data_IF_514610216077
#
_entry.id   IF_514610216077
#
_cell.length_a   1.000
_cell.length_b   1.000
_cell.length_c   1.000
_cell.angle_alpha   90.00
_cell.angle_beta   90.00
_cell.angle_gamma   90.00
#
_symmetry.space_group_name_H-M   'P 1'
#
loop_
_entity.id
_entity.type
_entity.pdbx_description
1 polymer ?
#
# COMPACT_ATOMS: atom_id res chain seq x y z
N UNK A 1 26.24 -18.40 14.75
CA UNK A 1 26.35 -17.67 13.51
C UNK A 1 25.59 -16.05 14.14
N UNK A 2 26.54 -15.23 13.91
CA UNK A 2 26.15 -13.95 14.37
C UNK A 2 25.73 -12.85 13.87
N UNK A 3 24.74 -13.23 13.41
CA UNK A 3 23.69 -11.83 12.41
C UNK A 3 24.11 -10.62 12.82
N UNK A 4 24.50 -9.49 11.86
CA UNK A 4 25.07 -8.64 11.84
C UNK A 4 25.22 -7.28 13.00
N UNK A 5 26.29 -7.03 13.14
CA UNK A 5 26.23 -6.06 14.74
C UNK A 5 25.24 -4.52 13.92
N UNK A 6 25.19 -4.56 12.99
CA UNK A 6 24.63 -3.26 12.38
C UNK A 6 23.23 -3.61 12.47
N UNK A 7 22.19 -4.46 12.83
CA UNK A 7 21.09 -4.73 12.88
C UNK A 7 20.53 -4.19 14.42
N UNK A 8 19.59 -3.11 14.48
CA UNK A 8 19.14 -3.20 15.85
C UNK A 8 17.69 -3.67 16.03
N UNK A 9 17.70 -4.34 16.94
CA UNK A 9 16.13 -5.42 17.10
C UNK A 9 15.57 -5.11 18.18
N UNK A 10 14.73 -4.53 18.13
CA UNK A 10 13.51 -4.69 19.68
C UNK A 10 12.31 -5.60 19.42
N UNK A 11 12.09 -6.41 20.96
CA UNK A 11 11.03 -7.48 21.06
C UNK A 11 10.16 -6.34 21.63
N UNK A 12 8.62 -6.65 20.98
CA UNK A 12 7.33 -5.78 21.76
C UNK A 12 6.72 -6.65 22.93
N UNK A 13 7.08 -6.29 23.95
CA UNK A 13 7.17 -7.42 25.48
C UNK A 13 5.69 -6.16 25.93
N UNK A 14 4.33 -6.76 26.02
CA UNK A 14 3.21 -6.28 26.77
C UNK A 14 3.50 -6.43 28.05
N UNK A 15 3.68 -5.90 29.20
CA UNK A 15 3.80 -5.73 30.84
C UNK A 15 2.57 -6.39 31.52
N UNK A 16 3.40 -7.56 32.06
CA UNK A 16 1.79 -8.55 32.64
C UNK A 16 1.23 -7.44 33.87
N UNK A 17 1.49 -7.16 34.29
CA UNK A 17 1.13 -6.18 35.39
C UNK A 17 -0.01 -5.33 34.86
N UNK A 18 0.19 -4.13 33.69
CA UNK A 18 -0.64 -3.35 33.26
C UNK A 18 -0.57 -3.68 31.81
N UNK A 19 -2.01 -3.99 31.09
CA UNK A 19 -2.03 -3.62 29.53
C UNK A 19 -1.73 -2.93 29.03
N UNK A 20 -2.09 -1.65 29.64
CA UNK A 20 -1.27 -0.26 28.56
C UNK A 20 -0.19 -0.59 28.82
N UNK A 21 0.65 -0.76 29.43
CA UNK A 21 2.16 -0.66 29.28
C UNK A 21 2.68 -1.35 28.18
N UNK A 22 3.72 -1.34 27.12
CA UNK A 22 4.56 -2.38 26.43
C UNK A 22 5.91 -1.84 26.48
N UNK A 23 6.81 -2.59 26.85
CA UNK A 23 8.57 -2.54 26.66
C UNK A 23 8.66 -2.68 25.46
N UNK A 24 9.96 -2.17 24.83
CA UNK A 24 10.53 -2.33 24.25
C UNK A 24 11.77 -2.64 24.65
N UNK A 25 12.34 -4.44 24.01
CA UNK A 25 13.50 -4.75 24.79
C UNK A 25 14.58 -5.75 23.86
N UNK A 26 15.57 -5.18 23.82
CA UNK A 26 16.59 -6.13 23.04
C UNK A 26 16.53 -7.90 23.04
N UNK A 27 17.03 -8.12 22.17
CA UNK A 27 17.36 -9.99 22.30
C UNK A 27 18.60 -10.27 23.59
N UNK A 28 18.85 -9.27 23.96
CA UNK A 28 19.86 -9.94 25.63
C UNK A 28 18.74 -9.31 26.73
N UNK A 29 17.72 -9.16 26.67
CA UNK A 29 16.75 -8.90 27.59
C UNK A 29 16.96 -7.70 28.04
N UNK A 30 17.58 -6.88 27.44
CA UNK A 30 17.75 -4.83 27.95
C UNK A 30 16.68 -3.72 27.71
N UNK A 31 15.10 -3.50 28.16
CA UNK A 31 14.76 -3.20 27.75
C UNK A 31 15.18 -0.82 27.52
N UNK A 32 14.73 -0.79 26.14
CA UNK A 32 15.38 0.55 25.58
C UNK A 32 14.21 1.72 25.96
N UNK A 33 12.77 1.28 25.62
CA UNK A 33 11.51 1.87 25.66
C UNK A 33 10.59 1.46 26.26
N UNK A 34 9.78 2.38 26.51
CA UNK A 34 8.64 1.98 27.48
C UNK A 34 7.38 3.08 26.81
N UNK A 35 6.34 2.05 26.20
CA UNK A 35 5.21 2.73 25.86
C UNK A 35 4.35 2.54 26.72
N UNK A 36 3.10 3.66 27.24
CA UNK A 36 1.96 3.80 28.04
C UNK A 36 1.32 4.72 27.31
N UNK A 37 -0.16 3.85 27.37
CA UNK A 37 -1.55 4.22 26.78
C UNK A 37 -1.79 5.16 27.99
N UNK A 38 -2.26 6.19 27.79
CA UNK A 38 -3.27 7.33 28.86
C UNK A 38 -4.66 6.95 28.89
N UNK A 39 -4.81 6.82 29.48
CA UNK A 39 -6.24 7.09 29.66
C UNK A 39 -7.17 8.06 29.72
N UNK A 40 -8.12 8.41 28.75
CA UNK A 40 -8.27 9.91 27.97
C UNK A 40 -9.52 9.82 27.40
N UNK A 41 -10.17 10.86 27.12
CA UNK A 41 -11.28 11.16 25.89
C UNK A 41 -10.42 11.62 25.02
N UNK A 42 -9.33 11.41 24.58
CA UNK A 42 -8.57 11.70 23.22
C UNK A 42 -7.29 10.31 23.31
N UNK A 43 -7.47 9.49 22.33
CA UNK A 43 -6.79 8.43 22.27
C UNK A 43 -4.91 9.47 22.70
N UNK A 44 -4.32 8.70 23.67
CA UNK A 44 -3.06 9.24 24.16
C UNK A 44 -2.13 8.47 24.21
N UNK A 45 -0.94 8.16 22.97
CA UNK A 45 0.40 7.02 23.91
C UNK A 45 1.51 8.17 23.99
N UNK A 46 2.08 7.90 25.26
CA UNK A 46 3.37 8.70 25.55
C UNK A 46 4.56 6.71 25.53
N UNK A 47 5.98 7.63 25.07
CA UNK A 47 7.00 6.96 24.82
C UNK A 47 8.37 7.09 25.61
N UNK A 48 8.73 6.64 26.60
CA UNK A 48 9.93 6.66 27.32
C UNK A 48 10.85 6.19 27.23
N UNK A 49 11.64 7.46 27.62
CA UNK A 49 13.31 6.15 27.85
C UNK A 49 13.35 5.65 28.76
N UNK A 50 13.74 3.99 28.85
CA UNK A 50 13.40 3.24 30.28
C UNK A 50 14.65 3.54 31.14
N UNK A 51 16.03 3.80 30.82
CA UNK A 51 16.86 3.72 31.77
C UNK A 51 17.01 5.13 32.32
N UNK A 52 16.51 6.44 31.66
CA UNK A 52 16.27 8.06 32.06
C UNK A 52 15.01 8.52 32.88
N UNK A 53 13.74 7.45 32.46
CA UNK A 53 12.44 7.90 32.29
C UNK A 53 12.01 8.79 31.73
N UNK A 54 13.22 9.82 30.89
CA UNK A 54 12.30 11.00 30.41
C UNK A 54 11.51 10.87 29.08
N UNK A 55 10.57 11.45 28.92
CA UNK A 55 9.57 11.48 28.17
C UNK A 55 10.00 12.12 26.62
N UNK A 56 10.02 11.00 25.71
CA UNK A 56 10.70 10.90 24.28
C UNK A 56 9.68 11.74 23.00
N UNK A 57 8.47 11.16 23.29
CA UNK A 57 7.66 11.41 22.64
C UNK A 57 5.96 11.19 22.69
N UNK A 58 4.93 12.18 22.57
CA UNK A 58 3.63 12.23 22.97
C UNK A 58 2.70 11.97 21.67
N UNK A 59 2.10 10.79 21.32
CA UNK A 59 1.42 10.63 20.08
C UNK A 59 -0.23 11.05 20.65
N UNK A 60 -0.81 12.03 19.66
CA UNK A 60 -2.27 12.06 19.67
C UNK A 60 -3.40 11.66 18.70
N UNK A 61 -4.43 11.29 18.96
CA UNK A 61 -5.54 11.52 17.70
C UNK A 61 -7.09 11.26 18.35
N UNK A 62 -7.98 12.01 17.79
CA UNK A 62 -9.21 11.58 18.28
C UNK A 62 -10.12 9.75 18.82
N UNK A 63 -8.89 9.24 18.24
CA UNK A 63 -9.41 7.62 18.56
C UNK A 63 -8.01 6.75 18.10
N UNK A 64 -7.74 5.68 18.27
CA UNK A 64 -6.78 5.12 18.30
C UNK A 64 -6.94 4.57 16.57
N UNK A 65 -7.90 4.39 15.96
CA UNK A 65 -8.34 4.39 14.86
C UNK A 65 -8.50 5.69 13.81
N UNK A 66 -7.92 6.65 14.02
CA UNK A 66 -8.01 7.66 13.60
C UNK A 66 -6.88 7.76 12.55
N UNK A 67 -7.79 8.36 11.00
CA UNK A 67 -6.25 7.85 9.92
C UNK A 67 -5.46 8.96 9.62
N UNK A 68 -5.15 10.00 10.64
CA UNK A 68 -4.24 11.12 11.25
C UNK A 68 -4.27 10.90 12.93
N UNK A 69 -2.58 11.03 12.81
CA UNK A 69 -1.97 11.04 14.55
C UNK A 69 -0.52 12.09 14.19
N UNK A 70 -1.02 12.83 15.63
CA UNK A 70 0.15 13.94 15.44
C UNK A 70 1.09 13.17 16.85
N UNK A 71 2.51 13.10 16.18
CA UNK A 71 3.39 12.98 17.03
C UNK A 71 4.19 14.18 17.33
N UNK A 72 4.33 14.56 18.93
CA UNK A 72 5.25 15.58 19.27
C UNK A 72 6.16 14.76 20.28
N UNK A 73 7.59 14.98 19.25
CA UNK A 73 8.82 14.64 20.37
C UNK A 73 9.27 15.89 21.50
N UNK A 74 10.14 14.93 22.60
CA UNK A 74 10.79 16.22 23.22
C UNK A 74 12.54 16.04 22.95
N UNK A 75 12.89 17.00 23.43
CA UNK A 75 14.48 16.87 23.40
C UNK A 75 15.32 16.48 22.00
N UNK A 76 15.23 17.52 21.28
CA UNK A 76 14.14 18.78 20.82
C UNK A 76 12.83 18.62 20.21
N UNK A 77 12.12 19.54 20.67
CA UNK A 77 10.71 19.53 20.70
C UNK A 77 10.48 19.86 18.84
N UNK A 78 9.92 18.63 18.37
CA UNK A 78 9.60 18.65 16.90
C UNK A 78 8.14 17.91 16.67
N UNK A 79 7.10 18.30 16.21
CA UNK A 79 5.76 18.28 15.98
C UNK A 79 5.78 17.43 14.37
N UNK A 80 5.28 16.35 14.33
CA UNK A 80 4.96 15.97 12.99
C UNK A 80 3.39 14.92 12.56
N UNK A 81 3.14 14.89 11.24
CA UNK A 81 1.73 14.02 11.27
C UNK A 81 2.18 12.80 11.06
N UNK A 82 1.61 11.70 11.30
CA UNK A 82 1.42 10.32 10.76
C UNK A 82 -0.11 10.50 9.42
N UNK A 83 -0.17 10.34 8.15
CA UNK A 83 -1.21 10.52 7.68
C UNK A 83 -1.54 8.97 7.01
N UNK A 84 -2.86 8.54 7.03
CA UNK A 84 -3.06 7.47 6.31
C UNK A 84 -3.05 7.48 4.94
N UNK A 85 -2.60 7.03 3.54
CA UNK A 85 -2.92 7.12 2.41
C UNK A 85 -3.35 6.26 1.48
N UNK A 86 -3.59 4.84 2.67
CA UNK A 86 -4.29 3.98 1.90
C UNK A 86 -5.68 4.42 1.83
N UNK A 87 -6.15 3.48 1.00
CA UNK A 87 -7.47 3.24 0.36
C UNK A 87 -7.44 1.83 0.79
N UNK A 88 -6.80 0.61 0.07
CA UNK A 88 -6.95 -1.23 0.18
C UNK A 88 -6.06 -1.47 0.79
N UNK A 89 -4.72 -0.88 0.71
CA UNK A 89 -3.48 -1.30 1.50
C UNK A 89 -2.90 -0.56 2.90
N UNK A 90 -2.60 -1.25 3.76
CA UNK A 90 -1.65 -0.60 4.89
C UNK A 90 -1.06 0.32 4.31
N UNK A 91 -1.13 1.93 4.43
CA UNK A 91 -0.16 2.65 4.00
C UNK A 91 -0.34 4.06 4.72
N UNK A 92 1.12 4.42 5.25
CA UNK A 92 0.95 5.66 6.28
C UNK A 92 2.34 6.22 5.95
N UNK A 93 2.26 7.44 5.90
CA UNK A 93 3.33 8.88 5.07
C UNK A 93 3.13 9.43 6.22
N UNK A 94 4.83 9.54 6.10
CA UNK A 94 5.35 10.74 7.50
C UNK A 94 6.33 11.29 6.92
N UNK A 95 6.59 12.85 7.42
CA UNK A 95 8.06 13.45 6.77
C UNK A 95 8.70 13.55 8.31
N UNK A 96 10.20 13.14 8.16
CA UNK A 96 11.42 13.51 8.69
C UNK A 96 12.22 14.24 8.33
N UNK A 97 12.27 15.25 8.83
CA UNK A 97 13.39 16.31 7.97
C UNK A 97 13.37 16.43 6.50
N UNK A 98 14.25 16.85 5.59
CA UNK A 98 13.92 16.61 4.19
C UNK A 98 13.10 15.22 3.54
N UNK A 99 13.00 14.02 4.11
CA UNK A 99 12.71 13.01 3.83
C UNK A 99 11.15 12.52 3.85
N UNK A 100 10.69 11.66 2.97
CA UNK A 100 9.22 11.29 2.66
C UNK A 100 9.51 9.69 3.74
N UNK A 101 8.57 9.19 4.25
CA UNK A 101 8.92 7.86 4.54
C UNK A 101 7.59 7.39 4.34
N UNK A 102 7.18 5.94 3.94
CA UNK A 102 5.95 5.07 4.06
C UNK A 102 6.20 3.85 4.55
N UNK A 103 5.22 3.59 5.71
CA UNK A 103 4.88 2.50 5.95
C UNK A 103 4.32 1.15 5.13
N UNK A 104 4.04 0.48 4.63
CA UNK A 104 3.78 -0.88 3.84
C UNK A 104 3.23 -1.99 4.79
N UNK A 105 2.41 -2.16 4.96
CA UNK A 105 2.14 -3.11 5.98
C UNK A 105 3.09 -3.13 6.99
N UNK A 106 4.15 -4.36 6.92
CA UNK A 106 5.45 -5.02 7.62
C UNK A 106 6.59 -4.11 7.09
N UNK A 107 6.43 -2.78 6.45
CA UNK A 107 7.67 -2.32 5.92
C UNK A 107 7.32 -1.40 6.13
N UNK A 108 8.53 -0.13 6.30
CA UNK A 108 9.08 1.55 6.25
C UNK A 108 10.01 1.30 5.36
N UNK A 109 9.85 1.85 4.27
CA UNK A 109 10.56 2.83 3.10
C UNK A 109 10.88 4.38 3.22
N UNK A 110 12.01 4.52 3.16
CA UNK A 110 12.56 6.05 2.73
C UNK A 110 12.31 6.29 1.20
N UNK A 111 11.09 7.10 1.13
CA UNK A 111 10.78 7.33 -0.03
C UNK A 111 11.48 8.67 -0.96
N UNK A 112 12.88 7.81 -2.54
CA UNK A 112 13.12 9.43 -2.83
C UNK A 112 12.69 8.97 -3.99
N UNK A 113 12.90 9.96 -5.01
CA UNK A 113 12.78 10.19 -6.06
C UNK A 113 14.05 10.54 -7.50
N UNK A 114 14.19 10.62 -7.64
CA UNK A 114 13.82 9.36 -9.25
C UNK A 114 14.23 7.89 -8.13
N UNK A 115 15.12 7.99 -7.77
CA UNK A 115 15.86 6.54 -6.98
C UNK A 115 14.69 5.82 -6.23
N UNK A 116 14.86 4.45 -6.26
CA UNK A 116 13.81 3.65 -5.84
C UNK A 116 13.55 3.88 -3.90
N UNK A 117 12.57 3.59 -3.14
CA UNK A 117 12.47 3.12 -2.26
C UNK A 117 13.40 2.43 -1.27
N UNK A 118 13.69 2.97 -0.05
CA UNK A 118 14.81 2.08 0.79
C UNK A 118 14.41 1.53 1.90
N UNK A 119 14.47 0.47 2.16
CA UNK A 119 13.57 -0.35 3.06
C UNK A 119 14.44 0.30 4.65
N UNK A 120 14.10 0.73 5.55
CA UNK A 120 14.64 1.42 6.53
C UNK A 120 14.17 0.34 8.16
N UNK A 121 13.06 -0.01 7.99
CA UNK A 121 12.60 -0.86 8.91
C UNK A 121 11.70 -1.76 9.13
N UNK A 122 11.55 -2.98 9.53
CA UNK A 122 11.01 -4.64 9.75
C UNK A 122 10.07 -4.58 10.25
N UNK A 123 9.08 -5.18 10.95
CA UNK A 123 8.31 -5.92 11.92
C UNK A 123 8.01 -7.17 11.35
N UNK A 124 8.07 -8.00 12.68
CA UNK A 124 7.56 -9.42 12.13
C UNK A 124 5.93 -9.66 12.93
N UNK A 125 4.99 -10.06 12.38
CA UNK A 125 3.77 -10.31 12.75
C UNK A 125 3.68 -11.94 12.70
N UNK A 126 3.56 -12.44 14.42
CA UNK A 126 3.44 -14.16 14.46
C UNK A 126 2.24 -14.52 13.80
N UNK A 127 2.48 -15.75 12.76
CA UNK A 127 1.22 -15.89 12.22
C UNK A 127 0.25 -15.88 13.07
N UNK A 128 -0.78 -15.67 12.53
CA UNK A 128 -2.40 -15.85 13.15
C UNK A 128 -2.64 -14.84 14.10
N UNK A 129 -2.14 -14.02 14.80
CA UNK A 129 -2.05 -12.51 15.25
C UNK A 129 -1.40 -11.26 14.54
N UNK A 130 -2.61 -10.37 14.69
CA UNK A 130 -2.25 -8.93 14.17
C UNK A 130 -1.36 -7.88 15.32
N UNK A 131 -0.24 -8.81 16.09
CA UNK A 131 0.26 -8.11 16.81
C UNK A 131 1.78 -7.90 16.61
N UNK A 132 2.47 -7.32 16.25
CA UNK A 132 3.55 -6.78 16.00
C UNK A 132 4.20 -7.69 17.18
N UNK A 133 5.45 -8.33 17.17
CA UNK A 133 6.27 -8.94 18.10
C UNK A 133 7.61 -8.90 18.04
N UNK A 134 8.38 -7.89 17.06
CA UNK A 134 9.26 -7.58 17.16
C UNK A 134 9.50 -6.52 15.88
N UNK A 135 10.43 -5.68 15.44
CA UNK A 135 10.74 -4.31 15.24
C UNK A 135 12.41 -4.46 14.53
N UNK A 136 12.88 -4.26 14.01
CA UNK A 136 14.33 -3.98 13.05
C UNK A 136 14.20 -3.28 12.59
N UNK A 137 15.14 -2.51 13.27
CA UNK A 137 15.63 -1.24 11.99
C UNK A 137 16.98 -1.53 11.40
N UNK A 138 16.96 -0.81 10.06
CA UNK A 138 18.01 -0.99 9.23
C UNK A 138 18.84 0.27 9.16
N UNK A 139 19.79 0.46 10.15
CA UNK A 139 20.72 1.33 10.23
C UNK A 139 21.67 1.72 8.86
N UNK A 140 22.10 0.33 8.64
CA UNK A 140 23.00 0.31 7.56
C UNK A 140 22.35 0.81 6.69
N UNK A 141 20.82 1.19 6.28
CA UNK A 141 20.56 1.58 5.43
C UNK A 141 20.37 3.49 5.51
N UNK A 142 19.49 3.82 6.46
CA UNK A 142 20.02 4.85 7.37
C UNK A 142 21.12 5.60 7.31
N UNK A 143 22.22 4.95 7.41
CA UNK A 143 23.39 5.50 7.40
C UNK A 143 24.10 6.10 6.32
N UNK A 144 23.56 5.73 5.25
CA UNK A 144 23.49 5.99 3.80
C UNK A 144 23.28 7.47 3.13
N UNK A 145 22.36 8.18 4.10
CA UNK A 145 21.49 9.62 4.44
C UNK A 145 22.17 10.39 5.46
N UNK A 146 22.39 11.87 5.21
CA UNK A 146 22.46 12.76 5.66
C UNK A 146 20.80 12.96 6.83
N UNK A 147 20.61 12.72 7.48
CA UNK A 147 19.82 11.94 8.50
C UNK A 147 20.59 13.12 9.67
N UNK A 148 20.31 14.14 10.27
CA UNK A 148 20.87 14.90 11.36
C UNK A 148 20.23 14.22 12.72
N UNK A 149 18.94 14.53 13.10
CA UNK A 149 18.41 13.30 13.93
C UNK A 149 18.17 12.20 13.73
N UNK A 150 18.71 11.25 13.73
CA UNK A 150 18.50 9.64 13.88
C UNK A 150 18.03 9.20 14.35
N UNK A 151 18.33 9.62 16.14
CA UNK A 151 17.50 9.20 17.23
C UNK A 151 16.23 9.68 16.86
N UNK A 152 15.97 11.27 16.92
CA UNK A 152 14.39 11.32 16.87
C UNK A 152 13.65 10.53 15.31
N UNK A 153 14.36 10.14 14.35
CA UNK A 153 14.10 9.16 13.31
C UNK A 153 13.37 7.59 13.96
N UNK A 154 14.45 6.93 14.77
CA UNK A 154 14.23 6.18 15.65
C UNK A 154 13.33 6.28 16.37
N UNK A 155 12.41 7.24 17.64
CA UNK A 155 11.69 7.08 18.36
C UNK A 155 10.13 7.45 16.71
N UNK A 156 9.86 8.11 16.73
CA UNK A 156 9.46 8.12 15.06
C UNK A 156 8.48 6.99 14.37
N UNK A 157 9.82 6.01 14.08
CA UNK A 157 9.61 4.77 13.62
C UNK A 157 9.22 3.77 14.69
N UNK A 158 9.46 3.78 15.73
CA UNK A 158 8.62 3.18 16.98
C UNK A 158 7.63 3.46 17.32
N UNK A 159 7.49 4.58 17.51
CA UNK A 159 5.63 4.98 18.10
C UNK A 159 5.31 4.82 17.13
N UNK A 160 5.52 5.52 15.57
CA UNK A 160 3.99 5.22 14.51
C UNK A 160 4.02 3.86 14.47
N UNK A 161 4.54 2.51 14.48
CA UNK A 161 4.28 1.31 14.80
C UNK A 161 3.37 1.17 15.74
N UNK A 162 3.84 1.52 17.16
CA UNK A 162 3.07 0.98 18.29
C UNK A 162 2.02 1.26 18.31
N UNK A 163 1.50 3.01 17.43
CA UNK A 163 0.61 3.55 17.32
C UNK A 163 -0.67 2.25 16.45
N UNK A 164 -0.34 2.10 15.66
CA UNK A 164 -0.86 1.14 14.38
C UNK A 164 -0.89 -0.58 14.91
N UNK A 165 -0.35 -0.61 15.53
CA UNK A 165 -0.90 -1.77 16.89
C UNK A 165 -1.83 -1.69 17.48
N UNK A 166 -2.33 -0.46 18.05
CA UNK A 166 -3.50 -0.21 19.10
C UNK A 166 -4.17 0.35 18.07
N UNK A 167 -4.48 0.91 16.95
CA UNK A 167 -5.43 1.00 16.00
C UNK A 167 -6.11 -0.24 15.40
N UNK A 168 -5.05 -1.52 15.45
CA UNK A 168 -5.69 -2.77 15.00
C UNK A 168 -6.42 -3.65 16.09
N UNK A 169 -5.72 -3.22 17.22
CA UNK A 169 -6.21 -3.86 18.45
C UNK A 169 -7.64 -3.22 18.94
N UNK A 170 -7.95 -2.16 18.79
CA UNK A 170 -9.17 -1.23 18.41
C UNK A 170 -10.08 -1.94 17.14
N UNK A 171 -9.93 -2.30 16.63
CA UNK A 171 -10.22 -3.32 15.37
C UNK A 171 -10.99 -4.57 15.57
N UNK A 172 -9.98 -5.15 16.28
CA UNK A 172 -9.95 -6.32 16.46
C UNK A 172 -10.62 -7.24 17.79
N UNK A 173 -10.24 -6.35 18.77
CA UNK A 173 -10.36 -6.53 20.53
C UNK A 173 -11.98 -6.91 20.30
N UNK A 174 -11.90 -8.16 20.62
CA UNK A 174 -13.47 -8.73 20.98
C UNK A 174 -13.51 -7.97 22.30
N UNK A 175 -15.14 -7.54 22.49
CA UNK A 175 -15.25 -7.20 23.66
C UNK A 175 -14.91 -8.51 24.75
N UNK A 176 -13.84 -8.49 25.62
CA UNK A 176 -13.85 -9.58 26.25
C UNK A 176 -14.72 -9.16 27.71
N UNK A 177 -15.78 -10.12 27.52
CA UNK A 177 -16.52 -9.92 28.71
C UNK A 177 -16.00 -9.43 29.91
N UNK A 178 -16.60 -8.57 30.76
CA UNK A 178 -16.18 -8.07 31.70
C UNK A 178 -16.26 -8.85 32.90
N UNK A 179 -15.42 -8.88 33.89
CA UNK A 179 -15.64 -9.69 34.64
C UNK A 179 -16.17 -9.76 35.84
N UNK A 180 -17.46 -10.49 36.02
CA UNK A 180 -17.87 -10.79 37.11
C UNK A 180 -16.77 -12.06 38.08
N UNK A 181 -16.02 -10.86 39.37
CA UNK A 181 -15.44 -11.60 40.35
C UNK A 181 -15.96 -12.83 40.72
N UNK A 182 -15.76 -14.40 40.96
CA UNK A 182 -16.22 -14.96 41.56
C UNK A 182 -15.06 -15.53 43.34
N UNK A 183 -15.42 -15.39 43.89
CA UNK A 183 -14.69 -15.24 45.13
C UNK A 183 -14.11 -16.60 45.49
N UNK A 184 -12.79 -16.45 45.72
CA UNK A 184 -11.79 -17.55 45.84
C UNK A 184 -12.10 -18.25 47.50
N UNK A 185 -12.25 -19.79 47.12
CA UNK A 185 -12.13 -20.93 48.19
C UNK A 185 -11.28 -22.20 47.86
N UNK A 186 -10.37 -22.18 48.72
CA UNK A 186 -9.78 -23.39 48.96
C UNK A 186 -9.00 -24.64 48.24
N UNK A 187 -8.38 -24.97 48.43
CA UNK A 187 -7.23 -25.89 47.83
C UNK A 187 -7.14 -27.55 47.64
N UNK A 188 -7.87 -27.54 46.74
CA UNK A 188 -7.80 -29.58 46.18
C UNK A 188 -7.38 -29.54 44.87
N UNK A 189 -7.12 -30.68 45.05
CA UNK A 189 -5.99 -31.90 44.28
C UNK A 189 -6.13 -31.62 42.50
N UNK A 190 -4.93 -31.45 42.04
CA UNK A 190 -5.09 -31.06 40.28
C UNK A 190 -6.27 -31.96 40.07
N UNK A 191 -6.90 -31.25 38.96
CA UNK A 191 -7.83 -32.53 37.84
C UNK A 191 -7.02 -33.12 36.45
N UNK A 192 -7.79 -34.29 36.33
CA UNK A 192 -6.95 -34.32 34.72
C UNK A 192 -7.11 -33.12 33.92
N UNK A 193 -6.16 -33.13 32.95
CA UNK A 193 -6.49 -32.03 32.02
C UNK A 193 -7.45 -32.19 31.29
N UNK A 194 -8.51 -30.82 30.88
CA UNK A 194 -9.92 -31.16 30.37
C UNK A 194 -9.42 -31.76 28.49
N UNK A 195 -10.49 -32.61 28.22
CA UNK A 195 -10.04 -33.25 26.91
C UNK A 195 -10.28 -31.76 26.09
N UNK A 196 -9.41 -32.52 24.73
CA UNK A 196 -9.23 -31.56 23.64
C UNK A 196 -10.41 -30.88 22.69
N UNK A 197 -10.33 -29.89 22.56
CA UNK A 197 -11.72 -29.30 22.32
C UNK A 197 -11.97 -29.68 21.01
N UNK A 198 -13.49 -29.91 20.68
CA UNK A 198 -13.69 -30.62 19.34
C UNK A 198 -12.95 -29.93 17.92
N UNK A 199 -12.59 -30.13 16.95
CA UNK A 199 -12.09 -29.50 15.59
C UNK A 199 -13.37 -28.61 15.40
N UNK A 200 -12.97 -27.42 15.58
CA UNK A 200 -13.99 -26.44 14.59
C UNK A 200 -14.41 -26.78 13.12
N UNK A 201 -15.88 -26.54 13.20
CA UNK A 201 -16.74 -27.44 11.80
C UNK A 201 -17.25 -24.99 11.48
N UNK A 202 -17.30 -25.86 10.16
CA UNK A 202 -18.08 -24.53 9.49
C UNK A 202 -17.09 -23.60 9.11
N UNK A 203 -18.16 -22.07 9.82
CA UNK A 203 -17.97 -20.89 9.20
C UNK A 203 -16.03 -20.88 10.22
N UNK A 204 -16.16 -21.48 11.69
CA UNK A 204 -15.16 -21.31 12.57
C UNK A 204 -14.06 -21.84 11.96
N UNK A 205 -13.57 -22.82 11.25
CA UNK A 205 -13.34 -23.29 10.02
C UNK A 205 -12.69 -22.53 9.34
N UNK A 206 -13.41 -22.22 8.14
CA UNK A 206 -13.31 -21.10 7.14
C UNK A 206 -12.48 -19.76 7.88
N UNK A 207 -12.44 -19.78 8.90
CA UNK A 207 -12.17 -18.32 9.92
C UNK A 207 -10.51 -19.09 9.94
N UNK A 208 -10.41 -19.68 10.65
CA UNK A 208 -9.26 -20.37 11.24
C UNK A 208 -7.96 -20.74 9.94
N UNK A 209 -8.62 -21.55 8.98
CA UNK A 209 -7.82 -21.06 7.63
C UNK A 209 -7.33 -19.79 7.28
N UNK A 210 -8.26 -18.51 6.92
CA UNK A 210 -7.85 -17.72 6.51
C UNK A 210 -7.20 -16.94 7.60
N UNK A 211 -7.33 -17.06 8.83
CA UNK A 211 -6.75 -16.39 9.85
C UNK A 211 -5.57 -16.90 9.95
N UNK A 212 -4.81 -18.27 9.73
CA UNK A 212 -2.92 -18.96 9.21
C UNK A 212 -3.13 -18.41 7.91
N UNK A 213 -3.58 -17.55 7.47
CA UNK A 213 -2.98 -16.89 6.24
C UNK A 213 -2.33 -15.54 6.22
N UNK A 214 -3.33 -14.45 7.16
CA UNK A 214 -3.08 -13.08 7.70
C UNK A 214 -3.47 -11.69 7.02
N UNK A 215 -3.89 -12.23 5.97
CA UNK A 215 -4.75 -11.52 4.86
C UNK A 215 -6.03 -11.02 5.56
N UNK A 216 -6.45 -9.97 5.44
CA UNK A 216 -7.41 -9.77 6.59
C UNK A 216 -8.63 -9.34 5.66
N UNK A 217 -8.33 -8.84 4.53
CA UNK A 217 -9.63 -8.46 3.59
C UNK A 217 -9.58 -9.35 1.94
N UNK A 218 -8.88 -10.74 2.33
CA UNK A 218 -8.81 -11.62 1.08
C UNK A 218 -9.25 -12.63 1.61
N UNK A 219 -10.36 -13.37 0.78
CA UNK A 219 -10.82 -14.78 1.19
C UNK A 219 -10.06 -15.54 0.27
N UNK A 220 -9.21 -16.69 0.45
CA UNK A 220 -8.54 -17.75 -0.52
C UNK A 220 -9.77 -19.08 -0.80
N UNK A 221 -10.47 -19.12 -1.40
CA UNK A 221 -11.22 -20.27 -1.42
C UNK A 221 -10.09 -22.02 -2.05
N UNK A 222 -10.75 -22.59 -1.11
CA UNK A 222 -9.69 -23.88 -0.72
C UNK A 222 -10.69 -24.60 -1.48
N UNK A 223 -10.45 -25.94 -1.39
CA UNK A 223 -10.36 -27.20 -2.09
C UNK A 223 -11.47 -27.69 -0.48
N UNK A 224 -10.81 -27.42 0.41
CA UNK A 224 -11.24 -27.92 1.66
C UNK A 224 -12.78 -26.79 2.60
N UNK A 225 -13.93 -27.36 3.19
CA UNK A 225 -14.90 -26.12 3.22
C UNK A 225 -16.12 -25.98 1.96
N UNK A 226 -17.28 -25.71 2.70
CA UNK A 226 -18.15 -25.19 1.71
C UNK A 226 -18.92 -24.33 1.05
N UNK A 227 -19.36 -24.41 0.08
CA UNK A 227 -19.59 -22.39 0.41
C UNK A 227 -20.02 -21.55 0.62
N UNK A 228 -21.66 -22.41 1.55
CA UNK A 228 -21.98 -21.39 2.50
C UNK A 228 -21.63 -20.90 3.77
N UNK A 229 -20.15 -21.61 4.24
CA UNK A 229 -19.36 -21.45 5.07
C UNK A 229 -18.52 -20.13 4.94
N UNK A 230 -17.94 -20.30 3.30
CA UNK A 230 -17.28 -19.31 2.47
C UNK A 230 -18.10 -17.60 2.34
N UNK A 231 -19.10 -18.08 1.94
CA UNK A 231 -19.99 -16.42 1.55
C UNK A 231 -20.52 -16.40 3.20
N UNK A 232 -20.81 -17.09 4.27
CA UNK A 232 -21.38 -16.67 5.35
C UNK A 232 -20.07 -15.89 5.90
N UNK A 233 -18.81 -16.43 6.09
CA UNK A 233 -17.57 -15.80 6.24
C UNK A 233 -17.31 -14.44 5.16
N UNK A 234 -17.40 -14.46 4.49
CA UNK A 234 -17.26 -13.06 3.54
C UNK A 234 -18.90 -12.24 3.48
N UNK A 235 -19.81 -12.66 4.11
CA UNK A 235 -21.18 -11.34 4.02
C UNK A 235 -20.59 -10.96 6.02
N UNK A 236 -20.06 -11.15 6.55
CA UNK A 236 -19.86 -11.47 7.86
C UNK A 236 -18.58 -10.06 7.82
N UNK A 237 -17.60 -10.50 7.62
CA UNK A 237 -16.15 -8.96 6.95
C UNK A 237 -17.17 -7.68 6.33
N UNK A 238 -17.94 -8.41 5.51
CA UNK A 238 -18.79 -6.72 4.61
C UNK A 238 -20.08 -6.00 5.67
N UNK A 239 -20.24 -6.85 7.24
CA UNK A 239 -20.77 -6.03 7.84
C UNK A 239 -20.09 -5.28 8.71
N UNK A 240 -18.80 -5.26 9.02
CA UNK A 240 -18.18 -4.60 9.51
C UNK A 240 -18.35 -3.20 9.00
N UNK A 241 -18.60 -1.64 9.25
CA UNK A 241 -18.91 -0.24 8.65
C UNK A 241 -17.60 0.26 8.26
N UNK A 242 -16.25 -0.70 8.99
CA UNK A 242 -14.32 -0.16 8.53
C UNK A 242 -14.24 -0.50 7.48
N UNK A 243 -15.07 -2.34 6.77
CA UNK A 243 -14.55 -2.91 5.91
C UNK A 243 -15.69 -2.36 4.54
N UNK A 244 -14.74 -1.77 3.60
CA UNK A 244 -15.18 -0.67 2.40
C UNK A 244 -15.31 -1.80 1.60
N UNK A 245 -14.33 -2.99 1.83
CA UNK A 245 -14.29 -4.31 -0.08
C UNK A 245 -13.54 -5.54 1.13
N UNK A 246 -14.28 -6.89 0.22
CA UNK A 246 -13.48 -7.93 0.36
C UNK A 246 -13.10 -8.40 -0.93
N UNK A 247 -11.52 -9.14 -0.94
CA UNK A 247 -11.08 -9.91 -2.17
C UNK A 247 -11.25 -11.05 -2.08
N UNK A 248 -11.96 -11.91 -3.08
CA UNK A 248 -12.00 -13.22 -2.49
C UNK A 248 -11.41 -14.01 -4.20
N UNK A 249 -10.27 -14.97 -3.53
CA UNK A 249 -9.65 -15.38 -4.49
C UNK A 249 -9.64 -16.94 -4.79
N UNK A 250 -8.96 -17.31 -5.96
CA UNK A 250 -9.05 -18.85 -6.01
C UNK A 250 -7.76 -19.93 -5.49
N UNK A 251 -7.85 -20.25 -4.80
CA UNK A 251 -6.61 -21.24 -4.84
C UNK A 251 -5.80 -21.62 -5.64
N UNK A 252 -6.75 -22.19 -6.25
CA UNK A 252 -6.13 -23.12 -8.21
C UNK A 252 -7.26 -22.62 -9.09
N UNK A 253 -7.01 -23.04 -10.53
CA UNK A 253 -8.10 -22.74 -11.39
C UNK A 253 -9.11 -23.97 -11.62
N UNK A 254 -8.97 -24.76 -10.24
CA UNK A 254 -10.32 -25.78 -9.86
C UNK A 254 -11.32 -25.03 -9.20
N UNK A 255 -10.73 -24.25 -8.09
CA UNK A 255 -11.36 -23.61 -7.53
C UNK A 255 -12.39 -22.27 -8.09
N UNK A 256 -12.15 -21.91 -9.39
CA UNK A 256 -12.86 -20.70 -9.63
C UNK A 256 -14.41 -20.86 -10.20
N UNK A 257 -14.65 -22.26 -10.19
CA UNK A 257 -16.30 -22.08 -10.16
C UNK A 257 -16.93 -21.85 -8.69
N UNK A 258 -16.28 -22.40 -7.53
CA UNK A 258 -16.64 -22.52 -7.04
C UNK A 258 -16.13 -21.22 -5.80
N UNK A 259 -15.69 -20.16 -6.42
CA UNK A 259 -15.21 -18.09 -5.89
C UNK A 259 -16.91 -17.72 -6.42
N UNK A 260 -17.25 -17.91 -7.52
CA UNK A 260 -18.19 -17.08 -8.29
C UNK A 260 -19.29 -17.64 -7.16
N UNK A 261 -19.58 -19.25 -7.32
CA UNK A 261 -20.98 -19.39 -6.27
C UNK A 261 -20.79 -18.60 -4.95
N UNK A 262 -19.65 -18.63 -4.28
CA UNK A 262 -19.73 -18.05 -3.42
C UNK A 262 -19.64 -16.71 -3.09
N UNK A 263 -19.30 -15.96 -4.01
CA UNK A 263 -19.80 -14.19 -4.58
C UNK A 263 -21.11 -14.16 -4.57
N UNK A 264 -21.96 -15.13 -5.41
CA UNK A 264 -23.46 -14.93 -5.51
C UNK A 264 -24.25 -15.08 -4.29
N UNK A 265 -23.36 -16.29 -3.46
CA UNK A 265 -24.17 -16.64 -2.15
C UNK A 265 -24.07 -15.49 -1.28
N UNK A 266 -23.13 -14.53 -1.16
CA UNK A 266 -22.03 -13.60 0.09
C UNK A 266 -23.53 -12.66 -0.64
N UNK A 267 -23.78 -12.19 -2.12
CA UNK A 267 -25.12 -11.68 -2.37
C UNK A 267 -26.37 -11.81 -1.79
N UNK A 268 -26.64 -13.10 -1.71
CA UNK A 268 -27.89 -13.85 -1.88
C UNK A 268 -28.10 -13.50 -0.11
N UNK A 269 -27.29 -13.60 0.51
CA UNK A 269 -27.06 -13.42 2.43
C UNK A 269 -27.33 -11.98 2.34
N UNK A 270 -27.05 -10.96 2.22
CA UNK A 270 -26.83 -9.87 1.91
C UNK A 270 -28.42 -8.60 1.66
N UNK A 271 -28.64 -9.37 0.82
CA UNK A 271 -30.22 -9.27 -0.23
C UNK A 271 -30.87 -9.69 1.06
N UNK A 272 -30.87 -10.68 1.46
CA UNK A 272 -31.94 -12.01 2.51
C UNK A 272 -32.10 -10.81 3.89
N UNK A 273 -31.25 -10.36 4.49
CA UNK A 273 -30.68 -9.56 5.27
C UNK A 273 -31.20 -7.90 5.27
N UNK A 274 -31.66 -7.79 4.39
CA UNK A 274 -32.62 -6.24 3.79
C UNK A 274 -31.27 -5.46 3.74
N UNK A 275 -30.58 -5.59 3.78
CA UNK A 275 -28.70 -4.52 3.23
C UNK A 275 -28.58 -4.90 1.82
N UNK A 276 -30.00 -3.65 1.38
CA UNK A 276 -29.94 -3.18 -0.51
C UNK A 276 -28.88 -2.09 -0.54
N UNK A 277 -27.92 -2.19 0.22
CA UNK A 277 -26.79 -1.13 -0.48
C UNK A 277 -25.68 -1.89 -1.69
N UNK A 278 -26.01 -1.47 -3.01
CA UNK A 278 -25.37 -1.50 -4.03
C UNK A 278 -23.88 -2.16 -3.97
N UNK A 279 -23.68 -3.14 -3.58
CA UNK A 279 -22.19 -3.59 -3.78
C UNK A 279 -21.45 -4.03 -5.33
N UNK A 280 -20.55 -3.57 -4.76
CA UNK A 280 -19.62 -3.17 -6.21
C UNK A 280 -19.17 -4.61 -6.59
N UNK A 281 -19.10 -4.81 -7.87
CA UNK A 281 -18.03 -6.34 -7.99
C UNK A 281 -17.17 -6.24 -9.15
N UNK A 282 -15.77 -6.39 -8.82
CA UNK A 282 -14.76 -6.21 -9.95
C UNK A 282 -13.98 -7.29 -10.21
N UNK A 283 -14.32 -8.16 -11.07
CA UNK A 283 -13.42 -9.29 -11.43
C UNK A 283 -12.27 -8.80 -12.24
N UNK A 284 -11.43 -9.94 -11.53
CA UNK A 284 -9.81 -9.99 -12.40
C UNK A 284 -9.68 -11.17 -13.01
N UNK A 285 -9.01 -10.88 -13.83
CA UNK A 285 -8.41 -12.66 -14.20
C UNK A 285 -7.42 -12.25 -14.24
N UNK A 286 -6.48 -13.28 -14.02
CA UNK A 286 -4.50 -13.40 -14.17
C UNK A 286 -4.84 -13.78 -15.61
N UNK A 287 -3.94 -12.29 -16.14
CA UNK A 287 -3.22 -12.76 -17.48
C UNK A 287 -1.74 -13.04 -17.43
N UNK A 288 -1.53 -13.94 -17.15
CA UNK A 288 0.06 -14.86 -17.36
C UNK A 288 0.12 -14.30 -19.08
N UNK A 289 0.97 -13.77 -19.54
CA UNK A 289 1.26 -13.54 -20.13
C UNK A 289 1.16 -14.58 -21.96
N UNK A 290 -0.10 -14.31 -22.51
CA UNK A 290 -0.59 -15.51 -23.45
C UNK A 290 0.74 -15.44 -24.65
N UNK A 291 1.83 -16.15 -24.88
CA UNK A 291 2.30 -15.28 -26.25
C UNK A 291 1.48 -15.74 -27.12
N UNK A 292 1.72 -14.75 -28.63
CA UNK A 292 0.79 -14.51 -29.67
C UNK A 292 0.57 -16.25 -30.28
N UNK A 293 -1.09 -16.50 -29.81
CA UNK A 293 -1.38 -17.71 -30.56
C UNK A 293 -1.27 -17.58 -31.84
N UNK A 294 -0.49 -17.95 -33.04
CA UNK A 294 -0.48 -18.37 -34.31
C UNK A 294 -2.11 -19.50 -34.63
N UNK A 295 -2.55 -18.26 -34.60
CA UNK A 295 -4.16 -19.17 -35.15
C UNK A 295 -3.78 -19.96 -36.62
N UNK A 296 -3.78 -21.44 -36.43
CA UNK A 296 -4.11 -22.26 -37.66
C UNK A 296 -4.94 -22.36 -38.24
N UNK A 297 -5.22 -21.74 -39.44
CA UNK A 297 -6.78 -21.38 -39.78
C UNK A 297 -7.22 -23.22 -40.08
N UNK A 298 -6.65 -24.02 -40.06
CA UNK A 298 -7.04 -25.48 -40.26
C UNK A 298 -7.35 -26.11 -38.74
N UNK A 299 -7.15 -25.74 -37.65
CA UNK A 299 -7.37 -26.46 -36.35
C UNK A 299 -9.34 -26.36 -36.43
N UNK A 300 -9.84 -27.53 -36.46
CA UNK A 300 -11.21 -27.91 -35.43
C UNK A 300 -11.35 -27.03 -34.42
N UNK A 301 -12.36 -26.06 -34.37
CA UNK A 301 -12.27 -25.81 -32.38
C UNK A 301 -12.68 -26.74 -31.83
N UNK A 302 -11.64 -26.95 -31.23
CA UNK A 302 -12.22 -27.74 -30.14
C UNK A 302 -12.84 -26.89 -28.93
N UNK A 303 -14.24 -26.96 -28.61
CA UNK A 303 -14.89 -26.03 -28.25
C UNK A 303 -14.72 -26.19 -26.42
N UNK A 304 -13.75 -26.86 -25.84
CA UNK A 304 -13.73 -27.40 -24.78
C UNK A 304 -12.89 -25.88 -23.65
N UNK A 305 -14.03 -25.65 -23.38
CA UNK A 305 -13.38 -24.70 -21.88
C UNK A 305 -12.72 -24.83 -21.26
N UNK A 306 -11.15 -23.78 -21.33
CA UNK A 306 -10.58 -24.11 -20.28
C UNK A 306 -10.66 -23.40 -19.31
N UNK A 307 -10.77 -23.20 -18.13
CA UNK A 307 -11.00 -21.55 -17.10
C UNK A 307 -9.74 -21.68 -16.95
N UNK A 308 -10.04 -20.28 -16.21
CA UNK A 308 -9.24 -19.38 -15.91
C UNK A 308 -8.42 -19.90 -14.89
N UNK A 309 -6.96 -19.70 -15.23
CA UNK A 309 -5.82 -20.20 -14.23
C UNK A 309 -6.27 -20.10 -12.51
N UNK A 310 -6.70 -18.46 -12.51
CA UNK A 310 -7.00 -17.89 -11.11
C UNK A 310 -7.67 -16.85 -11.51
N UNK A 311 -8.91 -16.88 -10.65
CA UNK A 311 -10.15 -15.55 -10.51
C UNK A 311 -9.84 -14.57 -9.35
N UNK A 312 -9.81 -13.76 -9.54
CA UNK A 312 -9.62 -12.92 -7.98
C UNK A 312 -10.51 -11.34 -8.52
N UNK A 313 -11.97 -11.62 -7.40
CA UNK A 313 -13.51 -10.68 -7.20
C UNK A 313 -13.15 -10.21 -6.25
N UNK A 314 -12.90 -8.61 -6.10
CA UNK A 314 -13.11 -7.60 -5.10
C UNK A 314 -14.89 -7.29 -5.02
N UNK A 315 -15.17 -7.24 -4.15
CA UNK A 315 -16.85 -6.97 -3.49
C UNK A 315 -16.70 -5.74 -3.04
N UNK A 316 -17.28 -4.20 -3.38
CA UNK A 316 -16.89 -3.21 -2.60
C UNK A 316 -18.42 -2.78 -2.22
N UNK A 317 -18.44 -2.13 -1.36
CA UNK A 317 -19.19 -0.75 -0.47
C UNK A 317 -19.31 0.30 -1.39
N UNK A 318 -18.03 0.75 -1.96
CA UNK A 318 -17.89 1.82 -2.33
C UNK A 318 -17.68 1.61 -4.42
N UNK A 319 -17.72 2.96 -4.96
CA UNK A 319 -16.84 2.79 -6.49
C UNK A 319 -15.38 2.24 -6.92
N UNK A 320 -15.10 1.38 -6.89
CA UNK A 320 -13.49 1.70 -7.30
C UNK A 320 -13.41 1.52 -8.74
N UNK A 321 -13.38 2.80 -9.11
CA UNK A 321 -13.55 3.42 -10.91
C UNK A 321 -11.50 2.71 -11.44
N UNK A 322 -10.42 2.35 -10.29
CA UNK A 322 -9.15 2.23 -10.83
C UNK A 322 -9.01 0.63 -11.45
N UNK A 323 -10.31 -0.11 -10.56
CA UNK A 323 -10.69 -1.48 -10.51
C UNK A 323 -11.28 -1.44 -12.14
N UNK A 324 -11.73 -0.74 -12.78
CA UNK A 324 -12.95 -0.92 -13.99
C UNK A 324 -11.83 -0.74 -15.08
N UNK A 325 -12.35 -1.97 -16.11
CA UNK A 325 -11.69 -2.41 -17.27
C UNK A 325 -11.06 -0.89 -18.08
N UNK A 326 -9.94 -0.79 -17.63
CA UNK A 326 -9.51 0.86 -19.48
C UNK A 326 -10.18 0.56 -20.18
N UNK A 327 -10.64 1.03 -20.61
CA UNK A 327 -11.04 0.76 -22.76
C UNK A 327 -10.29 2.37 -23.11
N UNK A 328 -8.74 1.91 -23.20
CA UNK A 328 -8.02 2.85 -24.01
C UNK A 328 -8.36 2.10 -25.34
N UNK A 329 -9.02 2.85 -26.28
CA UNK A 329 -9.42 2.49 -27.46
C UNK A 329 -7.56 2.54 -28.17
N UNK A 330 -7.60 1.14 -28.78
CA UNK A 330 -6.20 0.85 -29.06
C UNK A 330 -6.68 1.60 -30.86
N UNK A 331 -6.03 2.57 -30.57
CA UNK A 331 -5.71 3.19 -32.30
C UNK A 331 -5.03 2.13 -33.07
N UNK A 332 -5.69 1.31 -34.09
CA UNK A 332 -4.77 0.82 -35.37
C UNK A 332 -5.64 1.95 -36.76
N UNK A 333 -4.27 2.37 -37.06
CA UNK A 333 -4.75 2.83 -38.15
C UNK A 333 -5.28 2.44 -39.13
N UNK A 334 -6.21 2.16 -40.30
CA UNK A 334 -6.71 2.54 -41.39
C UNK A 334 -7.24 0.79 -41.68
N UNK A 335 -8.44 1.15 -41.98
CA UNK A 335 -8.95 0.94 -43.75
C UNK A 335 -10.68 1.26 -43.59
N UNK A 336 -10.80 2.21 -44.27
CA UNK A 336 -12.24 2.07 -44.74
C UNK A 336 -12.65 1.33 -46.03
N UNK A 337 -13.98 0.41 -45.71
CA UNK A 337 -13.95 -0.31 -46.63
C UNK A 337 -15.85 0.21 -46.77
N UNK A 338 -16.71 0.44 -47.45
CA UNK A 338 -18.42 0.64 -47.46
C UNK A 338 -18.92 -0.76 -47.46
N UNK A 339 -20.02 -0.52 -47.44
CA UNK A 339 -21.29 -2.02 -47.32
C UNK A 339 -21.27 -2.25 -48.07
N UNK A 340 -20.96 -3.38 -48.86
CA UNK A 340 -21.42 -4.46 -50.06
C UNK A 340 -22.88 -4.67 -49.82
N UNK A 341 -23.87 -4.19 -51.04
CA UNK A 341 -24.96 -4.77 -51.14
C UNK A 341 -25.68 -5.49 -52.54
N UNK A 342 -25.52 -6.96 -52.20
CA UNK A 342 -26.40 -7.40 -53.54
C UNK A 342 -25.69 -7.75 -54.83
N UNK A 343 -25.67 -9.00 -55.13
CA UNK A 343 -26.45 -9.89 -55.97
C UNK A 343 -25.55 -9.91 -57.70
N UNK A 344 -25.71 -11.05 -58.05
CA UNK A 344 -26.14 -11.63 -59.57
C UNK A 344 -24.82 -11.63 -60.65
N UNK A 345 -24.07 -13.09 -60.97
CA UNK A 345 -23.60 -13.33 -61.98
C UNK A 345 -23.49 -12.47 -63.11
N UNK A 346 -22.60 -11.92 -63.98
CA UNK A 346 -22.57 -12.71 -65.14
C UNK A 346 -20.90 -12.66 -65.53
N UNK A 347 -20.42 -13.61 -66.35
CA UNK A 347 -19.37 -13.44 -67.13
C UNK A 347 -18.88 -12.71 -68.64
N UNK A 348 -17.77 -12.51 -68.39
CA UNK A 348 -17.23 -12.20 -70.19
C UNK A 348 -15.45 -11.35 -69.64
N UNK A 349 -14.55 -12.34 -70.89
CA UNK A 349 -13.08 -11.25 -70.29
C UNK A 349 -12.59 -10.11 -71.59
N UNK A 350 -11.75 -9.73 -71.54
CA UNK A 350 -10.08 -9.22 -72.03
C UNK A 350 -9.35 -8.60 -71.93
N UNK A 351 -7.97 -9.14 -71.43
CA UNK A 351 -7.28 -9.08 -72.03
C UNK A 351 -6.28 -7.69 -72.51
N UNK A 352 -5.07 -8.11 -72.34
CA UNK A 352 -3.56 -6.95 -72.82
C UNK A 352 -3.84 -5.47 -72.48
N UNK A 353 -2.52 -4.84 -71.91
CA UNK A 353 -0.79 -5.10 -72.01
C UNK A 353 -0.38 -3.99 -71.15
N UNK A 354 0.23 -4.27 -70.62
CA UNK A 354 2.23 -4.36 -70.58
C UNK A 354 2.35 -2.73 -70.66
N UNK A 355 4.20 -2.85 -69.95
CA UNK A 355 5.02 -1.88 -70.33
C UNK A 355 5.18 -0.55 -68.95
N UNK A 356 5.80 -1.00 -68.00
CA UNK A 356 7.38 -0.89 -67.82
C UNK A 356 7.88 0.58 -68.02
N UNK A 357 8.71 1.59 -67.20
CA UNK A 357 9.96 1.04 -66.87
C UNK A 357 10.08 2.67 -66.20
N UNK A 358 11.35 2.34 -65.10
CA UNK A 358 12.40 2.92 -64.95
C UNK A 358 12.18 4.27 -64.35
N UNK A 359 12.63 4.94 -63.31
CA UNK A 359 14.07 4.87 -63.04
C UNK A 359 14.45 6.10 -63.05
N UNK A 360 15.02 7.61 -61.51
CA UNK A 360 15.81 8.08 -62.17
C UNK A 360 15.87 9.21 -60.84
N UNK A 361 16.15 8.74 -59.11
CA UNK A 361 17.38 9.61 -59.27
C UNK A 361 18.01 11.03 -59.79
N UNK A 362 18.11 11.98 -59.18
CA UNK A 362 18.73 13.01 -58.89
C UNK A 362 19.06 13.21 -57.31
N UNK A 363 19.93 14.60 -56.89
CA UNK A 363 20.61 14.88 -55.70
C UNK A 363 19.78 16.04 -55.09
N UNK A 364 20.35 16.31 -53.98
CA UNK A 364 19.76 16.86 -53.04
C UNK A 364 20.23 18.93 -53.47
N UNK A 365 19.32 19.32 -53.22
CA UNK A 365 20.09 21.37 -53.08
C UNK A 365 20.05 21.20 -51.79
N UNK A 366 21.06 22.59 -51.05
CA UNK A 366 21.43 22.95 -50.38
C UNK A 366 19.93 24.07 -49.52
N UNK A 367 19.56 23.90 -48.56
CA UNK A 367 19.16 24.44 -47.70
C UNK A 367 19.31 25.38 -46.68
N UNK A 368 19.00 26.45 -46.75
CA UNK A 368 18.81 27.98 -45.87
C UNK A 368 18.21 28.02 -44.42
N UNK A 369 18.48 28.33 -43.73
CA UNK A 369 18.74 27.95 -41.92
C UNK A 369 17.88 28.56 -41.32
N UNK A 370 16.50 28.73 -42.32
CA UNK A 370 14.74 29.17 -41.56
C UNK A 370 13.81 28.06 -42.35
N UNK A 371 14.01 27.20 -42.48
CA UNK A 371 12.96 26.10 -42.84
C UNK A 371 12.98 25.24 -41.76
N UNK A 372 11.58 25.21 -41.18
CA UNK A 372 10.86 24.05 -40.37
C UNK A 372 10.59 23.07 -40.89
N UNK A 373 11.23 21.87 -40.17
CA UNK A 373 10.85 20.52 -40.92
C UNK A 373 9.31 20.01 -40.97
N UNK A 374 8.76 19.50 -41.95
CA UNK A 374 7.87 18.73 -41.97
C UNK A 374 7.31 17.44 -40.79
N UNK A 375 8.68 16.90 -40.15
CA UNK A 375 8.94 15.73 -39.58
C UNK A 375 8.81 15.69 -38.06
N UNK A 376 9.11 17.46 -37.50
CA UNK A 376 9.44 17.79 -36.20
C UNK A 376 7.81 17.33 -35.43
N UNK A 377 8.22 16.26 -34.41
CA UNK A 377 7.39 15.88 -33.55
C UNK A 377 7.12 17.47 -32.66
N UNK A 378 5.52 17.09 -33.17
CA UNK A 378 5.15 18.40 -31.71
C UNK A 378 5.42 18.02 -30.10
N UNK A 379 5.63 19.15 -29.49
CA UNK A 379 5.62 19.12 -28.29
C UNK A 379 5.15 18.34 -27.35
N UNK A 380 5.40 18.05 -26.45
CA UNK A 380 4.54 16.97 -25.54
C UNK A 380 3.11 17.85 -24.80
N UNK A 381 1.82 17.49 -24.85
CA UNK A 381 0.75 18.41 -23.83
C UNK A 381 1.49 18.80 -21.99
N UNK A 382 2.45 17.96 -21.87
CA UNK A 382 2.65 18.36 -20.93
C UNK A 382 3.40 19.53 -20.46
N UNK A 383 4.18 20.19 -21.11
CA UNK A 383 4.80 21.84 -21.51
C UNK A 383 4.05 23.05 -21.38
N UNK A 384 2.72 22.71 -21.59
CA UNK A 384 1.87 23.96 -21.89
C UNK A 384 1.62 24.47 -20.33
N UNK A 385 1.75 24.13 -18.67
CA UNK A 385 1.80 24.10 -17.61
C UNK A 385 2.70 24.62 -16.61
N UNK A 386 4.03 24.74 -17.71
CA UNK A 386 5.07 25.76 -17.07
C UNK A 386 5.41 27.17 -16.92
N UNK A 387 4.88 28.20 -16.04
CA UNK A 387 4.59 29.30 -15.95
C UNK A 387 6.44 30.28 -15.99
N UNK A 388 7.14 29.42 -16.18
CA UNK A 388 8.79 29.78 -16.12
C UNK A 388 8.83 29.87 -17.63
N UNK A 389 8.97 29.41 -18.23
CA UNK A 389 9.63 30.02 -19.75
C UNK A 389 9.25 30.81 -20.49
N UNK A 390 8.04 31.83 -20.40
CA UNK A 390 7.58 32.62 -20.85
C UNK A 390 7.75 34.33 -19.62
N UNK A 391 9.01 33.89 -18.90
CA UNK A 391 9.74 35.31 -18.37
C UNK A 391 10.62 35.72 -19.32
N UNK A 392 10.28 37.44 -20.15
CA UNK A 392 11.43 37.93 -20.72
C UNK A 392 12.84 37.94 -19.93
N UNK A 393 13.80 37.83 -20.40
CA UNK A 393 14.85 38.07 -19.52
C UNK A 393 14.83 39.59 -18.92
N UNK A 394 15.15 39.69 -17.36
CA UNK A 394 15.52 41.21 -17.16
C UNK A 394 16.07 42.22 -17.55
N UNK A 395 16.19 43.67 -17.65
CA UNK A 395 16.73 44.18 -18.55
C UNK A 395 18.26 44.35 -17.73
N UNK A 396 19.34 44.90 -18.38
CA UNK A 396 20.32 44.85 -17.76
C UNK A 396 20.37 46.05 -16.61
N UNK A 397 20.92 46.02 -15.44
CA UNK A 397 21.25 46.66 -14.61
C UNK A 397 22.10 47.69 -14.73
N UNK A 398 21.91 49.20 -14.45
CA UNK A 398 22.75 50.54 -14.70
C UNK A 398 23.82 49.85 -14.31
N UNK A 399 25.28 50.52 -14.44
CA UNK A 399 26.59 50.13 -14.42
C UNK A 399 26.38 51.51 -13.25
N UNK A 400 27.21 50.74 -12.13
CA UNK A 400 27.21 50.87 -10.93
C UNK A 400 28.86 51.90 -10.77
N UNK A 401 28.23 53.59 -10.34
CA UNK A 401 30.04 53.78 -10.71
C UNK A 401 30.60 53.67 -9.43
N UNK A 402 32.07 53.81 -9.70
CA UNK A 402 33.14 53.11 -8.81
C UNK A 402 33.40 55.02 -8.40
N UNK A 403 34.01 54.69 -6.90
CA UNK A 403 35.50 55.08 -6.72
C UNK A 403 34.78 55.88 -5.19
N UNK A 404 35.57 55.46 -4.13
CA UNK A 404 36.89 55.84 -3.11
C UNK A 404 36.74 56.90 -1.85
N UNK A 405 37.45 56.70 -1.48
CA UNK A 405 37.31 57.46 0.46
C UNK A 405 36.75 57.05 1.10
N UNK A 406 36.47 56.94 2.42
CA UNK A 406 38.15 57.85 3.09
C UNK A 406 38.71 56.30 3.93
N UNK A 407 39.48 56.09 4.69
CA UNK A 407 40.35 55.84 5.72
C UNK A 407 40.43 56.44 6.89
N UNK A 408 39.75 55.80 8.13
CA UNK A 408 39.84 56.40 9.36
C UNK A 408 39.62 55.48 11.04
N UNK A 409 40.77 54.55 11.43
CA UNK A 409 40.80 54.78 13.04
C UNK A 409 39.78 54.88 13.59
N UNK A 410 39.06 53.79 14.39
CA UNK A 410 39.78 53.92 16.24
C UNK A 410 39.51 52.45 16.61
N UNK A 411 40.98 52.40 17.51
CA UNK A 411 41.26 51.28 18.23
C UNK A 411 40.38 51.43 19.63
N UNK A 412 40.54 50.83 20.42
CA UNK A 412 40.39 50.54 22.11
C UNK A 412 39.00 49.66 22.59
N UNK A 413 38.90 48.56 23.22
CA UNK A 413 39.24 47.97 24.25
C UNK A 413 37.92 48.28 24.81
N UNK A 414 37.17 47.44 25.67
CA UNK A 414 37.35 47.31 27.28
C UNK A 414 35.87 46.53 27.32
N UNK A 415 36.53 45.16 28.10
CA UNK A 415 36.14 44.97 29.31
C UNK A 415 34.73 44.64 30.30
N UNK A 416 34.59 43.50 30.49
CA UNK A 416 33.56 43.32 31.72
C UNK A 416 32.01 42.96 30.89
N UNK A 417 31.21 41.94 32.36
CA UNK A 417 31.55 41.29 33.21
C UNK A 417 31.00 40.42 32.81
#
# INVERSE_FOLDING_TARGET
MSLDQNLFTLLVTPNKEDPNVIDLVDPSGVTYYRKQRVAGAVYTVEVYDFMSESLLVTATAPSASSKTKVLELYNPTTTLELKYTGTLTFRWNFKWENFDFEWKREECFMLRKPDPPVLVAITKEPAGRLKTSSIQILDYNLNRFDIDDRKGLEIVILTALLTFQDANESYHGSPSSEGIVKPKSTPTTPPPPPPKPPAKTGVDRVAEVQAMRGEINELTVEEEGDITHYAQYCSNLLQDEAMLFVTVRSSSASQVPKVLQVVEETKRIRHKAGLDDEIFQYVLYDTLSQRPRRINLNDTPDNKYVPPNSLVVHLSKIPMPELQPSVTPTSTPTSTSPPVSFNTQEKKPKKISRRSRSGSKSPPPRIHSYQVHPQQPSPSPSQLNNPGIYTAPPPPLPARPGNNMVSGLFDMLHYRK
#
